data_IF_472308436297
#
_entry.id   IF_472308436297
#
_cell.length_a   1.000
_cell.length_b   1.000
_cell.length_c   1.000
_cell.angle_alpha   90.00
_cell.angle_beta   90.00
_cell.angle_gamma   90.00
#
_symmetry.space_group_name_H-M   'P 1'
#
loop_
_entity.id
_entity.type
_entity.pdbx_description
1 polymer ?
#
# COMPACT_ATOMS: atom_id res chain seq x y z
N UNK A 1 100.93 17.93 10.51
CA UNK A 1 99.91 18.98 10.57
C UNK A 1 98.90 18.34 10.14
N UNK A 2 97.57 17.57 10.24
CA UNK A 2 96.57 16.88 9.76
C UNK A 2 95.61 16.40 11.07
N UNK A 3 94.44 16.15 11.48
CA UNK A 3 93.22 16.47 10.32
C UNK A 3 92.46 16.84 11.34
N UNK A 4 91.55 17.69 10.57
CA UNK A 4 90.19 18.02 10.03
C UNK A 4 88.76 17.57 10.99
N UNK A 5 87.61 18.58 10.67
CA UNK A 5 86.41 19.36 11.67
C UNK A 5 85.45 18.25 11.58
N UNK A 6 85.07 18.07 12.58
CA UNK A 6 83.52 17.97 12.78
C UNK A 6 82.47 17.94 11.82
N UNK A 7 81.74 16.87 12.55
CA UNK A 7 80.58 16.44 11.75
C UNK A 7 79.43 15.82 12.29
N UNK A 8 78.56 17.11 12.75
CA UNK A 8 77.38 16.80 13.01
C UNK A 8 76.56 16.12 12.19
N UNK A 9 75.97 14.89 12.35
CA UNK A 9 74.95 14.34 11.32
C UNK A 9 73.72 14.73 11.71
N UNK A 10 73.30 16.27 11.43
CA UNK A 10 71.62 15.94 11.52
C UNK A 10 71.09 15.13 10.62
N UNK A 11 70.19 13.61 10.94
CA UNK A 11 69.02 13.44 9.92
C UNK A 11 67.95 14.11 9.74
N UNK A 12 68.09 14.45 8.55
CA UNK A 12 66.56 15.09 7.85
C UNK A 12 65.68 14.38 7.89
N UNK A 13 64.88 14.08 8.75
CA UNK A 13 63.18 12.96 8.80
C UNK A 13 62.42 13.53 7.64
N UNK A 14 62.66 12.76 6.68
CA UNK A 14 61.66 13.94 5.11
C UNK A 14 60.33 13.29 5.91
N UNK A 15 59.47 14.26 6.68
CA UNK A 15 57.58 13.34 6.65
C UNK A 15 56.89 13.63 4.96
N UNK A 16 56.65 12.81 4.74
CA UNK A 16 55.12 12.33 3.47
C UNK A 16 54.23 13.46 3.99
N UNK A 17 53.99 13.98 3.65
CA UNK A 17 52.74 14.68 3.07
C UNK A 17 51.88 14.14 2.59
N UNK A 18 50.90 12.86 3.01
CA UNK A 18 50.16 12.09 1.92
C UNK A 18 49.26 12.90 1.68
N UNK A 19 49.05 12.87 0.15
CA UNK A 19 48.03 13.57 -0.71
C UNK A 19 46.39 13.12 -0.20
N UNK A 20 46.20 13.93 0.50
CA UNK A 20 44.48 13.55 0.73
C UNK A 20 43.87 13.64 -0.91
N UNK A 21 43.16 12.22 -0.83
CA UNK A 21 42.19 11.91 -2.31
C UNK A 21 41.06 13.10 -1.70
N UNK A 22 41.07 13.86 -2.42
CA UNK A 22 39.62 14.80 -2.36
C UNK A 22 38.60 13.54 -2.40
N UNK A 23 38.12 12.95 -1.07
CA UNK A 23 36.84 11.56 -2.12
C UNK A 23 35.65 12.53 -2.83
N UNK A 24 35.04 12.08 -3.93
CA UNK A 24 34.23 12.78 -4.65
C UNK A 24 33.23 13.03 -4.18
N UNK A 25 32.97 14.51 -4.36
CA UNK A 25 31.92 15.40 -4.09
C UNK A 25 30.54 14.68 -3.66
N UNK A 26 30.34 14.96 -2.34
CA UNK A 26 28.98 14.29 -2.26
C UNK A 26 28.21 14.93 -2.62
N UNK A 27 27.72 13.77 -3.88
CA UNK A 27 26.71 14.14 -4.78
C UNK A 27 25.56 13.84 -4.11
N UNK A 28 24.94 14.68 -3.46
CA UNK A 28 23.55 14.43 -3.10
C UNK A 28 22.86 15.19 -4.19
N UNK A 29 21.93 14.13 -4.35
CA UNK A 29 20.46 14.72 -5.15
C UNK A 29 19.39 15.24 -3.58
N UNK A 30 19.76 16.44 -4.10
CA UNK A 30 18.54 17.00 -3.11
C UNK A 30 17.14 17.46 -3.43
N UNK A 31 17.30 17.43 -4.50
CA UNK A 31 16.01 17.91 -5.06
C UNK A 31 15.66 16.62 -6.33
N UNK A 32 14.30 16.37 -6.38
CA UNK A 32 13.91 15.79 -7.58
C UNK A 32 12.31 16.43 -7.34
N UNK A 33 11.98 15.85 -8.76
CA UNK A 33 10.32 15.97 -9.19
C UNK A 33 10.12 15.10 -9.58
N UNK A 34 8.63 14.21 -9.54
CA UNK A 34 8.66 12.65 -9.62
C UNK A 34 7.67 13.28 -11.03
N UNK A 35 7.46 13.22 -12.22
CA UNK A 35 6.61 13.22 -13.09
C UNK A 35 5.37 12.65 -13.03
N UNK A 36 4.00 12.90 -12.50
CA UNK A 36 2.79 11.95 -12.19
C UNK A 36 2.57 11.07 -13.72
N UNK A 37 2.65 9.94 -13.74
CA UNK A 37 2.44 8.99 -14.13
C UNK A 37 1.27 7.70 -13.84
N UNK A 38 0.98 6.70 -14.66
CA UNK A 38 0.05 5.79 -14.20
C UNK A 38 -0.53 4.69 -15.48
N UNK A 39 -0.64 3.72 -15.21
CA UNK A 39 -1.68 2.88 -16.12
C UNK A 39 -1.71 1.19 -15.53
N UNK A 40 -2.23 0.39 -15.95
CA UNK A 40 -2.33 -0.76 -16.03
C UNK A 40 -1.68 -1.90 -16.32
N UNK A 41 -0.47 -2.52 -15.83
CA UNK A 41 0.60 -3.21 -16.08
C UNK A 41 -0.48 -5.01 -16.11
N UNK A 42 -0.37 -5.52 -17.06
CA UNK A 42 -1.20 -6.79 -17.61
C UNK A 42 0.09 -8.21 -18.08
N UNK A 43 -0.53 -9.23 -17.42
CA UNK A 43 0.45 -10.62 -17.58
C UNK A 43 -0.36 -11.66 -17.94
N UNK A 44 -0.65 -12.83 -17.76
CA UNK A 44 -1.72 -13.88 -17.72
C UNK A 44 -2.48 -13.63 -17.18
N UNK A 45 -2.97 -14.03 -16.11
CA UNK A 45 -4.58 -13.88 -15.95
C UNK A 45 -4.12 -12.43 -15.05
N UNK A 46 -3.50 -12.01 -14.77
CA UNK A 46 -2.98 -10.93 -13.80
C UNK A 46 -2.83 -9.51 -14.54
N UNK A 47 -3.42 -8.82 -13.86
CA UNK A 47 -3.40 -7.23 -14.08
C UNK A 47 -3.54 -6.31 -12.84
N UNK A 48 -2.59 -5.79 -12.65
CA UNK A 48 -2.06 -4.24 -12.09
C UNK A 48 -1.74 -2.70 -12.28
N UNK A 49 -3.14 -2.10 -11.83
CA UNK A 49 -3.49 -0.52 -12.13
C UNK A 49 -2.62 0.16 -10.70
N UNK A 50 -1.69 0.91 -11.48
CA UNK A 50 -1.14 1.90 -10.29
C UNK A 50 -0.77 3.11 -10.91
N UNK A 51 -0.22 4.08 -9.86
CA UNK A 51 0.23 5.39 -9.99
C UNK A 51 1.55 5.89 -9.76
N UNK A 52 2.53 6.72 -10.22
CA UNK A 52 3.98 6.64 -10.01
C UNK A 52 3.65 8.37 -9.39
N UNK A 53 4.04 8.20 -8.04
CA UNK A 53 4.02 9.76 -7.41
C UNK A 53 2.82 9.59 -6.44
N UNK A 54 1.58 9.26 -6.59
CA UNK A 54 0.79 9.44 -5.00
C UNK A 54 0.91 9.12 -4.15
N UNK A 55 1.45 9.96 -3.01
CA UNK A 55 1.59 9.25 -1.82
C UNK A 55 0.58 8.52 -1.45
N UNK A 56 1.13 7.05 -1.00
CA UNK A 56 0.31 6.00 -0.45
C UNK A 56 -0.12 6.33 0.98
N UNK A 57 -1.54 6.33 1.02
CA UNK A 57 -2.39 6.67 1.89
C UNK A 57 -2.17 5.21 2.81
N UNK A 58 -1.62 4.15 2.58
CA UNK A 58 -1.05 3.08 2.99
C UNK A 58 -2.49 2.24 3.45
N UNK A 59 -3.03 1.26 2.50
CA UNK A 59 -3.82 0.11 2.92
C UNK A 59 -2.51 -1.07 2.98
N UNK A 60 -2.87 -2.16 3.59
CA UNK A 60 -1.55 -3.72 3.80
C UNK A 60 -1.03 -3.89 2.62
N UNK A 61 0.45 -3.88 2.19
CA UNK A 61 1.45 -4.56 1.27
C UNK A 61 1.26 -5.84 1.97
N UNK A 62 1.84 -6.72 0.62
CA UNK A 62 2.11 -8.38 1.30
C UNK A 62 2.88 -9.07 -0.07
N UNK A 63 3.72 -9.98 -0.15
CA UNK A 63 3.82 -10.93 -1.07
C UNK A 63 4.23 -12.38 -0.90
N UNK A 64 4.07 -13.21 -1.00
CA UNK A 64 3.55 -14.87 -1.21
C UNK A 64 1.87 -15.00 -0.87
N UNK A 65 1.98 -15.86 0.11
CA UNK A 65 0.67 -16.14 0.94
C UNK A 65 -0.30 -14.59 1.54
N UNK A 66 -0.07 -13.59 0.97
CA UNK A 66 0.42 -11.83 1.41
C UNK A 66 -0.05 -11.47 0.45
N UNK A 67 -1.16 -10.23 0.92
CA UNK A 67 -1.75 -8.74 -0.07
C UNK A 67 -1.20 -7.74 0.36
N UNK A 68 -1.19 -6.81 -0.84
CA UNK A 68 -0.87 -5.60 -0.95
C UNK A 68 -2.27 -4.65 -0.77
N UNK A 69 -2.30 -3.21 -0.10
CA UNK A 69 -2.87 -2.57 -0.56
C UNK A 69 -2.43 -1.02 -0.45
N UNK A 70 -2.81 0.16 -1.47
CA UNK A 70 -2.02 1.12 -1.34
C UNK A 70 -3.66 2.58 -0.98
N UNK A 71 -3.18 4.04 -1.24
CA UNK A 71 -4.11 5.03 -0.76
C UNK A 71 -4.20 5.60 -1.66
N UNK A 72 -5.54 5.95 -2.66
CA UNK A 72 -5.99 6.55 -3.35
C UNK A 72 -6.59 6.73 -4.94
N UNK A 73 -6.58 5.44 -5.00
CA UNK A 73 -8.23 5.26 -5.55
C UNK A 73 -8.90 3.66 -5.53
N UNK A 74 -9.87 3.97 -5.29
CA UNK A 74 -10.57 3.47 -4.57
C UNK A 74 -10.72 2.63 -3.48
N UNK A 75 -11.34 3.67 -2.18
CA UNK A 75 -11.17 3.37 -0.57
C UNK A 75 -11.69 2.54 0.15
N UNK A 76 -10.41 1.12 -0.04
CA UNK A 76 -10.18 0.03 0.28
C UNK A 76 -9.86 0.17 2.13
N UNK A 77 -11.10 0.58 3.27
CA UNK A 77 -10.13 -0.09 4.15
C UNK A 77 -9.93 -0.99 4.69
N UNK A 78 -8.35 -1.76 4.61
CA UNK A 78 -7.41 -2.74 5.02
C UNK A 78 -8.33 -3.65 6.58
N UNK A 79 -9.16 -4.08 6.25
CA UNK A 79 -9.36 -4.77 7.43
C UNK A 79 -11.09 -4.58 7.98
N UNK A 80 -11.75 -3.94 7.16
CA UNK A 80 -13.35 -4.88 6.73
C UNK A 80 -13.03 -5.89 5.87
N UNK A 81 -13.64 -7.00 7.35
CA UNK A 81 -13.87 -8.11 6.91
C UNK A 81 -15.16 -7.96 6.16
N UNK A 82 -15.08 -8.12 4.90
CA UNK A 82 -16.57 -7.64 4.58
C UNK A 82 -17.79 -9.16 4.77
N UNK A 83 -18.52 -8.67 5.71
CA UNK A 83 -19.21 -9.22 6.20
C UNK A 83 -20.37 -9.46 4.71
N UNK A 84 -20.98 -10.52 4.21
CA UNK A 84 -21.95 -10.71 2.63
C UNK A 84 -23.05 -10.33 3.35
N UNK A 85 -23.61 -10.32 4.54
CA UNK A 85 -25.03 -9.30 4.92
C UNK A 85 -24.61 -7.89 5.24
N UNK A 86 -23.49 -7.23 5.40
CA UNK A 86 -23.45 -6.13 6.07
C UNK A 86 -23.83 -5.01 4.87
N UNK A 87 -25.24 -4.61 4.99
CA UNK A 87 -25.44 -3.52 3.66
C UNK A 87 -25.16 -2.53 3.91
N UNK A 88 -25.29 -1.90 5.07
CA UNK A 88 -24.93 -0.47 5.35
C UNK A 88 -24.02 -0.29 5.87
N UNK A 89 -22.40 -0.69 5.75
CA UNK A 89 -21.45 -1.13 5.54
C UNK A 89 -21.24 -0.41 7.11
N UNK A 90 -21.97 -0.53 8.10
CA UNK A 90 -21.80 -0.49 9.70
C UNK A 90 -21.11 -1.36 10.83
N UNK A 91 -20.43 -2.16 9.64
CA UNK A 91 -19.74 -3.92 10.29
C UNK A 91 -20.63 -4.58 11.12
N UNK A 92 -21.66 -4.78 10.99
CA UNK A 92 -22.45 -5.29 11.87
C UNK A 92 -23.46 -6.09 11.01
N UNK A 93 -24.07 -7.55 10.92
CA UNK A 93 -25.10 -8.15 10.35
C UNK A 93 -26.13 -7.93 11.42
N UNK A 94 -27.52 -7.08 10.95
CA UNK A 94 -28.15 -6.78 11.97
C UNK A 94 -29.72 -6.31 11.51
N UNK A 95 -30.58 -5.69 12.28
CA UNK A 95 -32.23 -5.73 11.89
C UNK A 95 -31.62 -4.06 10.58
N UNK A 96 -30.53 -3.10 10.80
CA UNK A 96 -30.51 -2.33 9.83
C UNK A 96 -30.43 -2.92 8.14
N UNK A 97 -29.67 -3.93 8.22
CA UNK A 97 -29.13 -4.70 7.01
C UNK A 97 -30.50 -4.83 6.57
N UNK A 98 -31.03 -6.09 7.14
CA UNK A 98 -32.63 -6.17 7.17
C UNK A 98 -33.49 -5.56 6.39
N UNK A 99 -33.65 -4.09 7.36
CA UNK A 99 -34.42 -3.16 6.76
C UNK A 99 -34.26 -2.38 5.35
N UNK A 100 -32.85 -2.64 5.12
CA UNK A 100 -32.33 -2.14 3.75
C UNK A 100 -32.75 -3.41 2.66
N UNK A 101 -32.60 -4.33 2.81
CA UNK A 101 -33.41 -5.84 2.03
C UNK A 101 -34.60 -5.87 1.48
N UNK A 102 -35.19 -4.86 2.80
CA UNK A 102 -36.56 -5.65 2.83
C UNK A 102 -37.79 -4.04 2.15
N UNK A 103 -36.80 -3.16 2.35
CA UNK A 103 -37.26 -1.43 1.53
C UNK A 103 -36.81 -1.83 -0.26
N UNK A 104 -35.88 -2.98 -0.60
CA UNK A 104 -35.71 -2.94 -1.92
C UNK A 104 -36.72 -4.24 -2.60
N UNK A 105 -37.14 -4.99 -1.65
CA UNK A 105 -38.04 -6.22 -1.79
C UNK A 105 -38.59 -6.56 -3.78
N UNK A 106 -38.01 -7.47 -4.02
CA UNK A 106 -38.97 -7.72 -4.97
C UNK A 106 -38.53 -6.48 -6.88
N UNK A 107 -37.52 -5.82 -5.94
CA UNK A 107 -36.59 -4.95 -6.89
C UNK A 107 -35.67 -5.11 -7.71
N UNK A 108 -35.36 -4.31 -8.99
CA UNK A 108 -34.33 -4.45 -9.69
C UNK A 108 -33.63 -3.42 -8.82
N UNK A 109 -32.03 -3.70 -8.78
CA UNK A 109 -31.18 -2.90 -8.03
C UNK A 109 -29.84 -2.76 -8.89
N UNK A 110 -28.88 -2.04 -8.95
CA UNK A 110 -27.25 -2.12 -9.54
C UNK A 110 -26.95 -3.27 -8.95
N UNK A 111 -26.08 -3.77 -9.35
CA UNK A 111 -25.58 -5.75 -9.10
C UNK A 111 -24.60 -5.09 -7.43
N UNK A 112 -25.05 -5.89 -6.76
CA UNK A 112 -24.77 -5.69 -5.17
C UNK A 112 -24.75 -4.44 -4.43
N UNK A 113 -25.48 -3.97 -4.85
CA UNK A 113 -26.35 -2.85 -3.99
C UNK A 113 -27.81 -3.15 -3.63
N UNK A 114 -28.01 -1.74 -2.52
CA UNK A 114 -29.24 -2.56 -1.97
C UNK A 114 -29.91 -3.64 -1.83
N UNK A 115 -29.48 -4.39 -0.95
CA UNK A 115 -29.52 -5.86 -0.66
C UNK A 115 -29.26 -6.96 -2.03
N UNK A 116 -29.16 -6.58 -2.93
CA UNK A 116 -28.40 -7.73 -4.01
C UNK A 116 -27.03 -8.31 -3.06
N UNK A 117 -27.15 -9.30 -2.59
CA UNK A 117 -25.85 -10.09 -1.79
C UNK A 117 -25.69 -10.86 -2.89
N UNK A 118 -26.28 -11.14 -4.00
CA UNK A 118 -25.70 -12.76 -4.98
C UNK A 118 -25.36 -12.12 -6.08
N UNK A 119 -25.24 -10.65 -6.38
CA UNK A 119 -24.70 -10.11 -7.92
C UNK A 119 -25.59 -9.86 -8.73
N UNK A 120 -27.26 -10.60 -8.55
CA UNK A 120 -28.13 -11.24 -9.77
C UNK A 120 -29.20 -9.88 -10.32
N UNK A 121 -29.35 -8.96 -9.95
CA UNK A 121 -29.74 -7.70 -10.00
C UNK A 121 -30.73 -7.76 -9.50
N UNK A 122 -31.29 -9.00 -8.73
CA UNK A 122 -32.88 -8.67 -7.98
C UNK A 122 -32.85 -8.91 -6.40
N UNK A 123 -33.70 -8.22 -5.49
CA UNK A 123 -33.60 -8.48 -4.19
C UNK A 123 -34.32 -9.27 -4.15
N UNK A 124 -34.16 -10.13 -3.99
CA UNK A 124 -35.27 -11.43 -3.35
C UNK A 124 -34.94 -12.38 -2.22
N UNK A 125 -35.53 -13.91 -2.15
CA UNK A 125 -34.90 -15.03 -1.41
C UNK A 125 -33.63 -15.16 -1.41
N UNK A 126 -32.87 -15.08 -2.15
CA UNK A 126 -31.43 -15.66 -2.19
C UNK A 126 -30.78 -14.82 -1.68
N UNK A 127 -31.21 -13.33 -1.60
CA UNK A 127 -30.29 -12.22 -0.81
C UNK A 127 -30.65 -12.53 0.75
N UNK A 128 -31.94 -13.01 1.39
CA UNK A 128 -32.37 -12.52 2.55
C UNK A 128 -31.71 -14.39 3.05
N UNK A 129 -31.19 -15.07 2.47
CA UNK A 129 -30.62 -16.39 2.90
C UNK A 129 -28.88 -15.99 3.25
N UNK A 130 -28.76 -15.57 2.00
CA UNK A 130 -27.28 -14.90 2.33
C UNK A 130 -26.93 -13.83 4.01
N UNK A 131 -28.17 -12.79 3.69
CA UNK A 131 -28.06 -12.16 4.99
C UNK A 131 -28.39 -12.72 6.57
N UNK A 132 -29.24 -13.95 6.46
CA UNK A 132 -29.23 -14.23 7.39
C UNK A 132 -28.24 -15.82 7.72
N UNK A 133 -27.52 -16.04 7.07
CA UNK A 133 -26.37 -16.84 7.38
C UNK A 133 -25.92 -16.30 7.42
N UNK A 134 -25.38 -14.67 7.50
CA UNK A 134 -24.06 -14.07 8.17
C UNK A 134 -24.88 -13.34 9.46
N UNK A 135 -26.17 -13.59 10.13
CA UNK A 135 -26.88 -12.97 10.87
C UNK A 135 -25.96 -12.85 12.09
N UNK A 136 -26.01 -11.33 13.00
CA UNK A 136 -25.52 -11.77 13.98
C UNK A 136 -23.53 -11.48 14.13
N UNK A 137 -22.96 -11.47 12.79
CA UNK A 137 -21.75 -11.34 12.64
C UNK A 137 -21.16 -9.71 12.73
N UNK A 138 -19.87 -9.99 13.10
CA UNK A 138 -19.29 -8.24 13.18
C UNK A 138 -18.20 -8.30 12.30
N UNK A 139 -17.64 -7.69 11.63
CA UNK A 139 -16.43 -7.57 11.13
C UNK A 139 -15.89 -6.33 11.31
N UNK A 140 -14.16 -6.71 11.10
CA UNK A 140 -13.49 -5.66 11.27
C UNK A 140 -13.09 -4.92 12.91
N UNK A 141 -13.29 -6.34 14.08
CA UNK A 141 -12.79 -6.35 15.02
C UNK A 141 -11.23 -6.69 15.42
#
# INVERSE_FOLDING_TARGET
MSRSRWMTAAAAFATMTGATFAGGSGFSITSYTIDCGGGTVAGGTFALTGVIGQPDVGPELSGGTFTLVGGFLHGVMPGSVVCPGDVDGSNAVNFADLEILLDNWSTMVPVNSGGDLNGDGNVNFADLEILLDAWGTVCGG
#
